data_IF_608934415277
#
_entry.id   IF_608934415277
#
_cell.length_a   1.000
_cell.length_b   1.000
_cell.length_c   1.000
_cell.angle_alpha   90.00
_cell.angle_beta   90.00
_cell.angle_gamma   90.00
#
_symmetry.space_group_name_H-M   'P 1'
#
loop_
_entity.id
_entity.type
_entity.pdbx_description
1 polymer ?
#
# COMPACT_ATOMS: atom_id res chain seq x y z
N UNK A 1 10.52 -15.95 -21.41
CA UNK A 1 10.05 -17.07 -21.49
C UNK A 1 8.41 -17.01 -20.42
N UNK A 2 7.83 -17.45 -21.50
CA UNK A 2 6.02 -17.02 -21.01
C UNK A 2 5.46 -18.53 -20.03
N UNK A 3 5.44 -17.83 -19.36
CA UNK A 3 5.13 -18.94 -18.14
C UNK A 3 4.16 -18.40 -16.77
N UNK A 4 3.70 -19.44 -16.18
CA UNK A 4 2.81 -19.16 -15.30
C UNK A 4 3.37 -18.52 -14.00
N UNK A 5 3.19 -17.54 -13.24
CA UNK A 5 3.51 -16.65 -12.36
C UNK A 5 3.96 -17.55 -11.25
N UNK A 6 2.97 -18.10 -10.57
CA UNK A 6 2.39 -19.16 -9.77
C UNK A 6 2.20 -20.50 -10.44
N UNK A 7 3.51 -21.39 -9.85
CA UNK A 7 2.87 -22.86 -10.83
C UNK A 7 2.38 -23.95 -9.54
N UNK A 8 2.18 -23.73 -8.31
CA UNK A 8 1.62 -23.97 -7.40
C UNK A 8 -0.06 -24.00 -7.05
N UNK A 9 -0.82 -23.28 -7.65
CA UNK A 9 -2.04 -23.41 -8.09
C UNK A 9 -2.85 -24.24 -8.24
N UNK A 10 -3.65 -25.57 -7.13
CA UNK A 10 -3.75 -25.84 -7.86
C UNK A 10 -5.23 -25.79 -8.63
N UNK A 11 -5.67 -26.60 -10.29
CA UNK A 11 -6.44 -26.48 -10.70
C UNK A 11 -8.15 -27.58 -10.57
N UNK A 12 -7.41 -28.90 -10.63
CA UNK A 12 -8.28 -29.77 -10.18
C UNK A 12 -7.61 -31.08 -9.59
N UNK A 13 -8.46 -31.25 -8.79
CA UNK A 13 -8.36 -32.84 -7.98
C UNK A 13 -9.15 -33.58 -9.26
N UNK A 14 -8.47 -35.24 -9.20
CA UNK A 14 -8.74 -36.00 -9.94
C UNK A 14 -8.86 -37.32 -9.47
N UNK A 15 -9.78 -38.23 -9.33
CA UNK A 15 -9.98 -39.19 -8.32
C UNK A 15 -9.50 -40.40 -9.70
N UNK A 16 -9.49 -41.36 -8.84
CA UNK A 16 -9.48 -43.48 -10.07
C UNK A 16 -9.82 -43.16 -11.11
N UNK A 17 -8.65 -43.23 -12.30
CA UNK A 17 -9.62 -43.10 -13.85
C UNK A 17 -10.57 -41.71 -14.32
N UNK A 18 -9.85 -40.37 -13.81
CA UNK A 18 -10.57 -39.09 -14.20
C UNK A 18 -9.26 -38.33 -14.46
N UNK A 19 -9.46 -38.42 -15.97
CA UNK A 19 -8.79 -37.26 -16.90
C UNK A 19 -9.08 -35.55 -17.67
N UNK A 20 -8.72 -34.57 -17.45
CA UNK A 20 -8.68 -33.48 -18.55
C UNK A 20 -7.79 -33.19 -19.13
N UNK A 21 -8.36 -32.50 -20.40
CA UNK A 21 -7.97 -31.91 -21.18
C UNK A 21 -8.52 -30.38 -21.74
N UNK A 22 -7.45 -29.71 -21.52
CA UNK A 22 -7.96 -28.17 -21.59
C UNK A 22 -6.81 -27.47 -22.75
N UNK A 23 -7.93 -26.77 -23.58
CA UNK A 23 -7.31 -25.63 -24.48
C UNK A 23 -8.02 -24.19 -24.11
N UNK A 24 -6.89 -23.20 -24.06
CA UNK A 24 -7.31 -21.99 -23.34
C UNK A 24 -6.01 -21.13 -24.39
N UNK A 25 -6.88 -19.93 -24.94
CA UNK A 25 -6.08 -18.80 -25.20
C UNK A 25 -6.02 -17.41 -24.51
N UNK A 26 -4.70 -17.28 -24.10
CA UNK A 26 -4.35 -15.70 -23.07
C UNK A 26 -4.81 -14.60 -24.27
N UNK A 27 -6.02 -13.99 -23.59
CA UNK A 27 -5.90 -12.96 -24.77
C UNK A 27 -5.77 -11.37 -23.57
N UNK A 28 -5.59 -10.38 -24.17
CA UNK A 28 -5.30 -8.78 -23.61
C UNK A 28 -7.02 -8.31 -22.90
N UNK A 29 -6.68 -7.84 -21.81
CA UNK A 29 -8.12 -7.00 -21.48
C UNK A 29 -7.29 -6.41 -20.60
N UNK A 30 -8.75 -5.70 -19.58
CA UNK A 30 -8.48 -4.81 -18.57
C UNK A 30 -9.30 -5.39 -17.11
N UNK A 31 -8.79 -4.62 -16.34
CA UNK A 31 -9.57 -5.18 -15.12
C UNK A 31 -11.20 -4.40 -14.88
N UNK A 32 -11.65 -3.69 -15.95
CA UNK A 32 -12.73 -2.81 -16.15
C UNK A 32 -13.67 -3.80 -16.42
N UNK A 33 -13.11 -4.62 -17.66
CA UNK A 33 -13.71 -5.63 -18.03
C UNK A 33 -13.87 -7.29 -17.35
N UNK A 34 -13.21 -7.48 -16.46
CA UNK A 34 -13.14 -8.68 -15.70
C UNK A 34 -11.69 -8.40 -14.66
N UNK A 35 -11.47 -8.76 -13.00
CA UNK A 35 -10.54 -8.34 -12.59
C UNK A 35 -9.74 -9.69 -12.78
N UNK A 36 -9.61 -10.68 -13.87
CA UNK A 36 -8.81 -11.92 -13.97
C UNK A 36 -7.58 -10.90 -14.80
N UNK A 37 -7.66 -9.50 -15.17
CA UNK A 37 -6.86 -8.80 -15.96
C UNK A 37 -5.97 -7.42 -15.19
N UNK A 38 -6.45 -7.70 -13.70
CA UNK A 38 -6.05 -7.01 -12.28
C UNK A 38 -4.87 -7.27 -11.92
N UNK A 39 -3.65 -6.29 -12.54
CA UNK A 39 -2.13 -6.86 -12.03
C UNK A 39 -2.57 -6.03 -10.70
N UNK A 40 -2.69 -5.02 -10.59
CA UNK A 40 -2.11 -4.31 -8.77
C UNK A 40 -3.83 -4.55 -7.84
N UNK A 41 -3.11 -5.14 -7.10
CA UNK A 41 -4.04 -5.45 -5.65
C UNK A 41 -3.69 -4.75 -4.55
N UNK A 42 -4.60 -4.52 -3.14
CA UNK A 42 -4.09 -3.85 -2.44
C UNK A 42 -4.35 -2.68 -2.10
N UNK A 43 -4.40 -1.84 -3.32
CA UNK A 43 -4.18 -0.41 -3.39
C UNK A 43 -4.61 0.01 -3.09
N UNK A 44 -3.89 1.12 -1.82
CA UNK A 44 -3.79 2.14 -0.74
C UNK A 44 -2.95 3.23 -1.06
N UNK A 45 -3.16 4.07 -0.15
CA UNK A 45 -2.59 5.35 0.28
C UNK A 45 -3.05 5.56 1.46
N UNK A 46 -1.64 6.27 2.45
CA UNK A 46 -2.06 7.35 3.60
C UNK A 46 -1.22 8.31 3.29
N UNK A 47 -1.73 9.18 3.88
CA UNK A 47 -0.74 10.97 3.72
C UNK A 47 1.00 10.14 4.56
N UNK A 48 1.49 11.32 4.44
CA UNK A 48 2.75 10.45 5.29
C UNK A 48 2.90 11.28 6.48
N UNK A 49 3.05 10.56 7.46
CA UNK A 49 2.91 11.05 9.03
C UNK A 49 4.03 11.48 9.32
N UNK A 50 3.92 12.43 9.85
CA UNK A 50 4.54 13.96 10.66
C UNK A 50 4.05 13.45 11.75
N UNK A 51 5.34 12.88 12.45
CA UNK A 51 5.17 12.31 14.13
C UNK A 51 6.34 13.08 14.81
N UNK A 52 5.67 14.07 15.85
CA UNK A 52 6.60 14.73 16.82
C UNK A 52 6.80 14.34 18.21
N UNK A 53 7.11 14.44 19.06
CA UNK A 53 7.38 14.66 20.56
C UNK A 53 7.90 16.19 21.01
N UNK A 54 6.77 16.91 21.49
CA UNK A 54 6.68 17.85 22.13
C UNK A 54 7.69 17.56 23.70
N UNK A 55 8.64 18.48 23.71
CA UNK A 55 9.83 18.26 24.81
C UNK A 55 10.31 16.69 24.95
N UNK A 56 11.30 16.89 25.81
CA UNK A 56 11.95 15.44 26.29
C UNK A 56 11.08 14.52 27.49
N UNK A 57 10.63 13.49 26.40
CA UNK A 57 9.99 12.46 27.12
C UNK A 57 10.67 11.49 27.81
N UNK A 58 11.07 11.87 29.23
CA UNK A 58 12.12 10.76 29.63
C UNK A 58 11.33 10.29 30.99
N UNK A 59 10.33 9.83 31.36
CA UNK A 59 9.75 9.76 31.87
C UNK A 59 9.65 7.49 31.70
N UNK A 60 9.86 6.96 32.75
CA UNK A 60 10.05 5.55 32.01
C UNK A 60 8.41 4.88 31.86
N UNK A 61 7.58 5.16 32.86
CA UNK A 61 6.21 4.88 32.41
C UNK A 61 5.68 4.86 31.49
N UNK A 62 5.87 6.32 30.87
CA UNK A 62 5.44 7.07 29.84
C UNK A 62 5.79 6.38 28.76
N UNK A 63 7.05 6.32 28.61
CA UNK A 63 7.85 5.95 27.21
C UNK A 63 7.12 4.07 27.17
N UNK A 64 7.09 3.40 28.28
CA UNK A 64 6.74 2.21 28.16
C UNK A 64 5.29 1.82 27.63
N UNK A 65 4.34 2.83 27.92
CA UNK A 65 3.38 2.77 27.78
C UNK A 65 2.81 3.49 25.95
N UNK A 66 3.71 4.55 25.71
CA UNK A 66 3.18 4.40 24.38
C UNK A 66 4.42 3.40 23.38
N UNK A 67 5.23 2.98 23.60
CA UNK A 67 5.96 2.29 22.92
C UNK A 67 5.02 0.67 22.90
N UNK A 68 4.87 0.22 24.32
CA UNK A 68 3.42 -1.04 23.94
C UNK A 68 2.00 -0.62 23.80
N UNK A 69 1.87 0.70 23.38
CA UNK A 69 0.28 1.08 22.69
C UNK A 69 0.34 1.72 21.66
N UNK A 70 1.35 1.26 20.63
CA UNK A 70 1.72 1.49 19.56
C UNK A 70 1.72 0.50 18.57
N UNK A 71 0.93 -0.43 17.92
CA UNK A 71 0.89 -1.41 17.13
C UNK A 71 1.89 -1.43 16.34
N UNK A 72 2.17 -0.54 15.52
CA UNK A 72 3.26 -0.92 14.66
C UNK A 72 4.81 0.07 14.96
N UNK A 73 5.25 -0.20 16.04
CA UNK A 73 6.32 0.06 16.60
C UNK A 73 7.08 1.14 16.22
N UNK A 74 6.18 2.10 16.13
CA UNK A 74 6.38 3.47 15.69
C UNK A 74 8.26 4.41 16.37
N UNK A 75 7.99 3.72 17.85
CA UNK A 75 8.35 4.39 18.58
C UNK A 75 9.70 3.37 19.52
N UNK A 76 10.69 3.84 19.76
CA UNK A 76 11.19 3.18 20.81
C UNK A 76 12.29 3.82 21.99
N UNK A 77 13.06 3.19 22.96
CA UNK A 77 13.55 4.10 23.93
C UNK A 77 15.20 3.63 23.23
N UNK A 78 15.26 5.18 23.88
CA UNK A 78 16.88 5.15 23.39
C UNK A 78 17.40 6.10 24.22
N UNK A 79 18.05 5.15 25.08
CA UNK A 79 18.96 6.13 26.41
C UNK A 79 17.83 6.64 27.48
N UNK A 80 16.96 5.84 27.86
CA UNK A 80 15.82 6.45 28.64
C UNK A 80 15.35 7.63 27.68
N UNK A 81 14.55 7.63 26.79
CA UNK A 81 14.16 8.73 25.84
C UNK A 81 13.65 8.36 24.76
N UNK A 82 12.48 8.85 24.70
CA UNK A 82 11.49 8.04 23.91
C UNK A 82 11.69 8.76 22.61
N UNK A 83 12.16 7.85 21.24
CA UNK A 83 12.29 8.59 20.15
C UNK A 83 11.74 7.54 18.67
N UNK A 84 11.26 8.39 17.91
CA UNK A 84 10.56 8.21 16.65
C UNK A 84 11.73 7.41 15.44
N UNK A 85 11.50 6.20 15.82
CA UNK A 85 12.08 5.53 15.03
C UNK A 85 11.30 5.16 13.16
N UNK A 86 10.22 4.46 13.74
CA UNK A 86 9.35 4.15 12.16
C UNK A 86 8.28 4.90 11.90
N UNK A 87 8.37 6.39 11.58
CA UNK A 87 6.95 6.98 11.27
C UNK A 87 6.52 6.54 10.31
N UNK A 88 7.30 6.24 9.22
CA UNK A 88 6.30 5.28 7.77
C UNK A 88 5.33 4.48 8.41
N UNK A 89 5.40 3.74 9.40
CA UNK A 89 4.70 2.65 9.49
C UNK A 89 3.47 2.94 10.59
N UNK A 90 3.67 4.36 10.72
CA UNK A 90 2.38 5.00 11.77
C UNK A 90 0.98 4.72 10.63
N UNK A 91 -0.19 4.09 11.47
CA UNK A 91 -1.48 3.97 10.75
C UNK A 91 -2.54 5.10 11.69
N UNK A 92 -2.10 6.37 12.16
CA UNK A 92 -2.87 7.23 12.33
C UNK A 92 -3.80 6.91 13.84
N UNK A 93 -3.69 5.57 14.33
CA UNK A 93 -4.38 5.18 15.74
C UNK A 93 -4.73 5.94 16.49
N UNK A 94 -3.78 7.14 16.66
CA UNK A 94 -3.65 8.16 17.86
C UNK A 94 -3.42 7.79 19.18
N UNK A 95 -3.69 5.95 19.13
CA UNK A 95 -3.34 5.84 20.87
C UNK A 95 -1.39 6.25 21.52
N UNK A 96 -0.61 6.57 20.46
CA UNK A 96 -0.14 7.41 21.04
C UNK A 96 0.16 8.37 21.47
N UNK A 97 -1.05 9.39 21.15
CA UNK A 97 -1.34 10.85 22.39
C UNK A 97 -1.85 10.58 23.16
N UNK A 98 -2.56 9.71 23.55
CA UNK A 98 -3.40 9.35 24.61
C UNK A 98 -2.34 8.56 25.81
N UNK A 99 -1.44 7.87 25.39
CA UNK A 99 -0.75 7.98 26.35
C UNK A 99 0.76 8.05 26.37
N UNK A 100 0.91 9.53 25.90
CA UNK A 100 2.19 10.30 26.28
C UNK A 100 1.67 11.28 27.10
N UNK A 101 0.32 11.65 26.98
CA UNK A 101 -0.26 13.28 27.77
C UNK A 101 -0.60 13.79 26.69
N UNK A 102 -0.60 14.01 25.63
CA UNK A 102 -0.36 15.18 24.83
C UNK A 102 1.00 15.40 23.80
N UNK A 103 1.91 15.05 24.67
CA UNK A 103 3.22 14.97 24.42
C UNK A 103 3.75 14.37 23.01
N UNK A 104 3.21 13.85 22.31
CA UNK A 104 3.40 13.16 20.66
C UNK A 104 2.21 13.45 19.97
N UNK A 105 2.38 14.21 18.89
CA UNK A 105 2.22 14.79 18.10
C UNK A 105 1.80 13.78 17.22
N UNK A 106 0.48 13.64 16.37
CA UNK A 106 0.85 12.88 14.52
C UNK A 106 -0.15 13.64 13.76
N UNK A 107 0.52 14.44 12.62
CA UNK A 107 -0.30 15.01 12.04
C UNK A 107 0.23 14.26 10.30
N UNK A 108 -0.82 14.61 9.29
CA UNK A 108 -0.77 14.13 8.12
C UNK A 108 -0.01 15.35 7.42
N UNK A 109 0.78 14.68 6.13
CA UNK A 109 1.54 15.97 5.45
C UNK A 109 0.45 15.81 4.07
N UNK A 110 -0.41 16.90 3.78
CA UNK A 110 -1.28 16.80 2.59
C UNK A 110 -0.26 17.07 1.65
N UNK A 111 0.93 17.43 1.26
CA UNK A 111 1.28 17.18 0.34
C UNK A 111 2.22 15.75 -0.28
N UNK A 112 2.25 15.04 0.62
CA UNK A 112 3.34 13.85 0.77
C UNK A 112 2.15 12.14 0.69
N UNK A 113 2.48 11.38 0.14
CA UNK A 113 1.44 10.50 0.18
C UNK A 113 2.26 9.23 0.43
N UNK A 114 2.14 7.99 1.22
CA UNK A 114 2.67 6.98 1.28
C UNK A 114 1.82 5.99 0.62
N UNK A 115 2.14 5.60 -0.96
CA UNK A 115 1.34 4.73 -1.35
C UNK A 115 1.72 3.33 -1.41
N UNK A 116 0.82 2.41 -1.09
CA UNK A 116 0.87 0.91 -1.28
C UNK A 116 0.58 -0.18 -1.99
N UNK A 117 0.83 -1.26 -2.70
CA UNK A 117 0.42 -2.01 -3.42
C UNK A 117 1.06 -3.49 -3.26
N UNK A 118 0.56 -3.74 -3.87
CA UNK A 118 0.89 -5.62 -4.95
C UNK A 118 0.88 -5.71 -6.02
N UNK A 119 1.74 -6.77 -6.62
CA UNK A 119 1.57 -7.01 -7.86
C UNK A 119 0.96 -8.38 -7.99
N UNK A 120 -0.24 -9.52 -9.02
CA UNK A 120 0.21 -10.66 -9.33
C UNK A 120 1.14 -11.30 -9.63
N UNK A 121 2.13 -10.65 -10.24
CA UNK A 121 3.92 -10.85 -10.32
C UNK A 121 3.66 -10.67 -11.87
N UNK A 122 2.49 -10.37 -12.77
CA UNK A 122 2.67 -10.53 -14.66
C UNK A 122 3.43 -9.21 -14.92
N UNK A 123 3.30 -7.89 -13.94
CA UNK A 123 4.28 -7.06 -13.99
C UNK A 123 5.29 -6.73 -12.61
N UNK A 124 6.27 -5.59 -12.77
CA UNK A 124 6.43 -5.28 -11.57
C UNK A 124 5.41 -3.84 -11.15
N UNK A 125 6.01 -3.46 -9.62
CA UNK A 125 5.22 -2.31 -9.63
C UNK A 125 5.57 -1.45 -9.90
N UNK A 126 7.08 -1.21 -10.31
CA UNK A 126 7.55 0.11 -11.22
C UNK A 126 6.57 -0.27 -12.51
N UNK A 127 7.05 -0.94 -13.57
CA UNK A 127 6.33 -0.74 -14.32
C UNK A 127 4.19 -0.46 -14.58
N UNK A 128 3.59 -1.16 -13.61
CA UNK A 128 2.19 -0.83 -13.27
C UNK A 128 2.02 0.58 -12.75
N UNK A 129 2.51 0.97 -11.94
CA UNK A 129 3.00 2.75 -11.44
C UNK A 129 3.25 3.37 -13.04
N UNK A 130 4.07 3.06 -13.28
CA UNK A 130 4.26 3.91 -15.12
C UNK A 130 3.59 4.04 -15.96
N UNK A 131 2.78 2.81 -16.25
CA UNK A 131 1.83 2.10 -17.19
C UNK A 131 0.54 3.10 -16.22
N UNK A 132 0.24 3.34 -15.43
CA UNK A 132 -1.34 4.08 -14.68
C UNK A 132 -0.77 4.92 -14.73
N UNK A 133 -0.01 5.74 -14.91
CA UNK A 133 0.59 7.21 -15.25
C UNK A 133 0.24 7.68 -16.05
N UNK A 134 1.31 7.37 -16.94
CA UNK A 134 0.87 6.76 -18.76
C UNK A 134 -1.02 7.11 -19.32
N UNK A 135 -1.39 6.36 -18.59
CA UNK A 135 -2.90 5.84 -18.73
C UNK A 135 -3.53 7.40 -18.47
N UNK A 136 -3.51 7.79 -17.24
CA UNK A 136 -3.84 9.19 -16.84
C UNK A 136 -3.91 10.30 -17.31
N UNK A 137 -2.41 10.68 -17.96
CA UNK A 137 -1.68 11.20 -18.91
C UNK A 137 -2.59 11.24 -20.24
N UNK A 138 -2.86 10.11 -20.78
CA UNK A 138 -3.51 10.05 -22.34
C UNK A 138 -5.05 10.30 -21.78
N UNK A 139 -5.61 10.41 -20.85
CA UNK A 139 -7.00 10.13 -20.81
C UNK A 139 -7.11 11.59 -20.37
N UNK A 140 -6.06 12.87 -19.62
CA UNK A 140 -6.17 13.70 -19.50
C UNK A 140 -6.27 14.69 -20.94
N UNK A 141 -5.51 14.17 -21.75
CA UNK A 141 -5.05 15.01 -23.19
C UNK A 141 -5.93 14.76 -24.42
N UNK A 142 -6.59 13.30 -24.01
CA UNK A 142 -7.88 13.13 -25.07
C UNK A 142 -9.03 14.31 -24.34
N UNK A 143 -9.16 14.23 -22.99
CA UNK A 143 -10.56 14.82 -22.48
C UNK A 143 -10.39 15.91 -22.72
N UNK A 144 -9.15 16.97 -22.83
CA UNK A 144 -8.52 18.04 -23.27
C UNK A 144 -9.24 18.62 -24.69
N UNK A 145 -8.67 17.73 -25.75
CA UNK A 145 -9.14 17.65 -27.05
C UNK A 145 -10.76 17.51 -27.52
N UNK A 146 -11.25 17.15 -26.50
CA UNK A 146 -12.81 16.56 -26.73
C UNK A 146 -13.26 18.62 -26.14
N UNK A 147 -13.03 18.60 -25.03
CA UNK A 147 -13.34 19.99 -24.60
C UNK A 147 -12.50 20.62 -26.12
N UNK A 148 -11.76 20.78 -26.63
CA UNK A 148 -11.69 22.02 -27.99
C UNK A 148 -12.04 21.83 -29.12
N UNK A 149 -12.93 20.63 -29.50
CA UNK A 149 -13.11 20.17 -30.92
C UNK A 149 -15.32 20.85 -30.22
N UNK A 150 -15.52 20.89 -29.16
CA UNK A 150 -16.79 21.17 -28.81
C UNK A 150 -16.69 23.16 -29.03
N UNK A 151 -15.95 23.25 -29.09
CA UNK A 151 -15.90 25.32 -29.17
C UNK A 151 -15.60 25.70 -30.82
#
# INVERSE_FOLDING_TARGET
DLKVKDENIPIVELADRQSVLIYAHAVMGTASTHVKWQVANGVGYKYLPKVSIENDVSDEDTIKAVIKGCPKKVFEDVGGKLTVAHPLECIFCDACKANSRDAVTVEADDRNFVFKFETDGSLTAQEVLDKAAEILSENAKAFATELRGQA
#
